data_IF_670381424150
#
_entry.id   IF_670381424150
#
_cell.length_a   1.000
_cell.length_b   1.000
_cell.length_c   1.000
_cell.angle_alpha   90.00
_cell.angle_beta   90.00
_cell.angle_gamma   90.00
#
_symmetry.space_group_name_H-M   'P 1'
#
loop_
_entity.id
_entity.type
_entity.pdbx_description
1 polymer ?
#
# COMPACT_ATOMS: atom_id res chain seq x y z
N UNK A 1 -2.93 -1.38 16.35
CA UNK A 1 -3.83 -2.38 15.52
C UNK A 1 -2.82 -2.40 14.32
N UNK A 2 -3.48 -3.85 13.73
CA UNK A 2 -3.16 -4.29 12.54
C UNK A 2 -4.18 -3.77 11.46
N UNK A 3 -4.11 -2.97 10.53
CA UNK A 3 -5.11 -2.57 9.78
C UNK A 3 -5.72 -3.69 8.90
N UNK A 4 -6.92 -3.95 8.66
CA UNK A 4 -7.69 -4.78 8.18
C UNK A 4 -7.46 -4.75 6.43
N UNK A 5 -7.82 -5.56 5.37
CA UNK A 5 -7.46 -5.57 4.17
C UNK A 5 -8.46 -4.68 3.38
N UNK A 6 -9.59 -4.10 3.98
CA UNK A 6 -10.45 -3.54 4.20
C UNK A 6 -10.12 -2.13 3.82
N UNK A 7 -9.77 -2.05 5.05
CA UNK A 7 -8.83 -0.33 5.49
C UNK A 7 -7.94 -0.15 5.23
N UNK A 8 -6.84 -1.41 4.68
CA UNK A 8 -5.36 -0.86 3.38
C UNK A 8 -6.44 -0.31 1.84
N UNK A 9 -7.35 -1.33 1.31
CA UNK A 9 -7.90 -1.19 0.34
C UNK A 9 -8.30 -0.01 0.19
N UNK A 10 -9.32 0.34 0.50
CA UNK A 10 -10.09 1.81 0.88
C UNK A 10 -9.02 2.74 1.01
N UNK A 11 -7.56 3.17 1.77
CA UNK A 11 -6.55 4.15 1.63
C UNK A 11 -5.81 3.59 0.29
N UNK A 12 -5.85 2.78 -0.41
CA UNK A 12 -4.97 3.11 -1.79
C UNK A 12 -5.81 3.51 -2.63
N UNK A 13 -7.31 3.63 -2.72
CA UNK A 13 -7.83 4.21 -3.61
C UNK A 13 -8.38 5.38 -3.64
N UNK A 14 -7.99 5.85 -2.17
CA UNK A 14 -7.99 7.13 -1.87
C UNK A 14 -6.47 7.82 -2.14
N UNK A 15 -5.67 6.70 -2.32
CA UNK A 15 -4.55 7.28 -2.52
C UNK A 15 -4.01 7.51 -4.41
N UNK A 16 -4.73 6.88 -4.85
CA UNK A 16 -4.70 6.96 -6.45
C UNK A 16 -5.69 7.88 -7.33
N UNK A 17 -6.50 8.63 -5.94
CA UNK A 17 -7.00 10.23 -6.59
C UNK A 17 -6.33 11.24 -6.11
N UNK A 18 -6.09 11.15 -4.61
CA UNK A 18 -5.31 11.76 -3.88
C UNK A 18 -3.60 12.32 -4.87
N UNK A 19 -3.30 13.23 -5.29
CA UNK A 19 -2.30 13.73 -5.73
C UNK A 19 -0.99 13.25 -4.64
N UNK A 20 -0.96 12.20 -4.19
CA UNK A 20 0.05 12.10 -2.97
C UNK A 20 0.24 10.78 -3.23
N UNK A 21 1.92 10.98 -4.24
CA UNK A 21 2.51 9.48 -4.64
C UNK A 21 3.14 8.99 -3.12
N UNK A 22 3.45 9.43 -2.08
CA UNK A 22 4.20 8.96 -1.07
C UNK A 22 3.08 7.57 -0.51
N UNK A 23 1.88 7.94 -0.53
CA UNK A 23 0.94 7.72 0.27
C UNK A 23 0.18 6.89 -0.54
N UNK A 24 0.49 6.86 -1.76
CA UNK A 24 -0.39 5.57 -3.06
C UNK A 24 0.67 4.44 -2.61
N UNK A 25 2.53 4.85 -2.64
CA UNK A 25 3.41 3.96 -2.64
C UNK A 25 3.37 3.17 -1.42
N UNK A 26 2.80 3.31 0.07
CA UNK A 26 2.86 3.42 1.28
C UNK A 26 1.62 2.24 1.14
N UNK A 27 0.70 2.70 0.33
CA UNK A 27 -0.68 2.17 0.67
C UNK A 27 -0.67 0.70 -0.08
N UNK A 28 0.04 1.06 -1.51
CA UNK A 28 0.35 -0.61 -2.24
C UNK A 28 1.25 -1.53 -1.85
N UNK A 29 2.34 -0.90 -1.41
CA UNK A 29 2.46 -1.62 -0.33
C UNK A 29 2.04 -2.69 0.86
N UNK A 30 1.72 -2.10 1.63
CA UNK A 30 1.30 -2.48 2.83
C UNK A 30 -0.27 -3.25 2.32
N UNK A 31 -0.86 -3.06 1.29
CA UNK A 31 -1.85 -4.30 0.30
C UNK A 31 -1.65 -5.30 -0.11
N UNK A 32 -0.04 -5.60 -1.07
CA UNK A 32 0.59 -6.05 -1.54
C UNK A 32 1.30 -7.72 -0.50
N UNK A 33 1.72 -6.60 0.98
CA UNK A 33 2.03 -7.67 2.17
C UNK A 33 0.82 -8.47 2.86
N UNK A 34 -0.21 -7.89 3.05
CA UNK A 34 -1.48 -8.03 3.50
C UNK A 34 -2.34 -9.38 2.64
N UNK A 35 -1.93 -9.22 1.31
CA UNK A 35 -2.69 -10.29 0.19
C UNK A 35 -1.56 -11.30 -0.06
N UNK A 36 -0.16 -11.25 0.21
CA UNK A 36 0.99 -11.96 -0.35
C UNK A 36 1.57 -12.99 0.49
N UNK A 37 1.40 -11.63 2.06
CA UNK A 37 2.45 -12.46 3.39
C UNK A 37 3.97 -12.01 2.98
N UNK A 38 4.00 -11.01 2.30
CA UNK A 38 5.26 -10.54 1.56
C UNK A 38 5.48 -9.49 2.09
N UNK A 39 6.76 -8.95 3.10
CA UNK A 39 7.34 -7.92 2.80
C UNK A 39 7.86 -7.28 1.95
N UNK A 40 7.47 -6.11 0.76
CA UNK A 40 8.45 -5.79 0.08
C UNK A 40 9.43 -4.74 0.25
N UNK A 41 10.79 -4.92 0.07
CA UNK A 41 12.26 -4.65 0.16
C UNK A 41 11.50 -3.13 -0.38
N UNK A 42 12.53 -2.03 0.19
CA UNK A 42 12.78 -0.65 -0.23
C UNK A 42 13.06 -0.12 -1.67
N UNK A 43 13.79 -1.02 -2.56
CA UNK A 43 13.82 -1.59 -4.14
C UNK A 43 13.10 -1.38 -4.72
N UNK A 44 12.10 -2.74 -3.53
CA UNK A 44 10.80 -3.26 -4.94
C UNK A 44 9.97 -1.90 -4.35
N UNK A 45 9.46 -1.42 -3.50
CA UNK A 45 8.77 -0.10 -3.58
C UNK A 45 9.10 0.86 -3.73
N UNK A 46 10.11 1.01 -4.58
CA UNK A 46 10.94 2.22 -5.33
C UNK A 46 10.56 2.12 -6.97
N UNK A 47 9.81 0.97 -7.38
CA UNK A 47 9.43 0.42 -8.71
C UNK A 47 7.82 0.08 -8.95
N UNK A 48 7.02 1.34 -8.00
CA UNK A 48 5.70 1.07 -7.26
C UNK A 48 5.26 2.31 -8.15
#
# INVERSE_FOLDING_TARGET
MTATIEQVTSRYRAAIQGDDQVEFIAAKCALIELKTGTTLTGDQAAYI
#
